data_IF_465425554681
#
_entry.id   IF_465425554681
#
_cell.length_a   1.000
_cell.length_b   1.000
_cell.length_c   1.000
_cell.angle_alpha   90.00
_cell.angle_beta   90.00
_cell.angle_gamma   90.00
#
_symmetry.space_group_name_H-M   'P 1'
#
loop_
_entity.id
_entity.type
_entity.pdbx_description
1 polymer ?
#
# COMPACT_ATOMS: atom_id res chain seq x y z
N UNK A 1 -6.24 53.67 28.00
CA UNK A 1 -5.19 53.31 26.86
C UNK A 1 -5.35 51.92 26.65
N UNK A 2 -5.53 51.33 25.17
CA UNK A 2 -6.15 50.45 24.21
C UNK A 2 -5.23 48.99 24.84
N UNK A 3 -6.31 48.02 24.59
CA UNK A 3 -5.45 46.58 25.10
C UNK A 3 -5.25 46.06 23.32
N UNK A 4 -3.83 45.73 23.62
CA UNK A 4 -3.46 45.33 22.48
C UNK A 4 -3.73 44.06 22.37
N UNK A 5 -4.58 43.65 21.77
CA UNK A 5 -5.16 41.92 20.76
C UNK A 5 -4.03 41.46 20.25
N UNK A 6 -3.23 40.87 20.11
CA UNK A 6 -1.65 40.00 19.28
C UNK A 6 -2.73 39.13 18.72
N UNK A 7 -3.24 39.09 17.71
CA UNK A 7 -3.68 37.89 16.50
C UNK A 7 -2.62 37.71 15.98
N UNK A 8 -2.71 36.36 16.53
CA UNK A 8 -2.02 34.84 15.91
C UNK A 8 -1.82 35.09 14.51
N UNK A 9 -0.77 35.41 13.65
CA UNK A 9 -0.98 35.25 12.84
C UNK A 9 -0.26 33.63 12.79
N UNK A 10 -1.40 32.38 12.23
CA UNK A 10 -0.89 31.36 11.31
C UNK A 10 -1.01 31.69 9.87
N UNK A 11 0.27 31.52 9.96
CA UNK A 11 0.90 31.63 8.58
C UNK A 11 0.53 30.80 7.36
N UNK A 12 0.18 31.04 6.43
CA UNK A 12 -0.81 30.94 4.82
C UNK A 12 -0.05 29.82 4.32
N UNK A 13 0.61 28.95 4.56
CA UNK A 13 1.37 28.10 4.15
C UNK A 13 0.01 27.07 4.21
N UNK A 14 -0.46 26.64 2.34
CA UNK A 14 -1.14 25.74 2.47
C UNK A 14 -0.96 24.25 2.63
N UNK A 15 -1.49 23.57 3.62
CA UNK A 15 -1.36 22.43 4.46
C UNK A 15 -0.86 21.38 3.29
N UNK A 16 0.28 20.48 3.44
CA UNK A 16 0.91 19.20 2.93
C UNK A 16 0.05 18.76 1.59
N UNK A 17 -1.12 18.55 2.15
CA UNK A 17 -2.55 17.92 1.52
C UNK A 17 -2.85 18.85 0.10
N UNK A 18 -3.06 20.25 0.76
CA UNK A 18 -3.68 21.05 -0.18
C UNK A 18 -2.71 21.20 -1.44
N UNK A 19 -1.46 21.21 -1.01
CA UNK A 19 -0.49 21.58 -1.76
C UNK A 19 -0.25 20.67 -2.69
N UNK A 20 -0.36 19.09 -2.31
CA UNK A 20 -0.18 18.08 -3.40
C UNK A 20 -1.25 18.28 -3.94
N UNK A 21 -2.55 18.37 -3.61
CA UNK A 21 -4.07 18.57 -4.32
C UNK A 21 -3.90 19.24 -5.04
N UNK A 22 -3.32 20.46 -5.32
CA UNK A 22 -3.39 21.57 -6.35
C UNK A 22 -2.32 21.02 -7.09
N UNK A 23 -0.95 20.28 -7.17
CA UNK A 23 -0.02 19.97 -8.16
C UNK A 23 -0.93 19.12 -8.68
N UNK A 24 -1.46 17.89 -8.73
CA UNK A 24 -2.42 17.00 -8.85
C UNK A 24 -3.55 17.30 -10.01
N UNK A 25 -4.35 18.26 -9.38
CA UNK A 25 -5.36 19.44 -10.52
C UNK A 25 -4.70 19.84 -11.37
N UNK A 26 -3.58 20.64 -11.62
CA UNK A 26 -2.65 20.98 -12.29
C UNK A 26 -2.29 20.07 -13.54
N UNK A 27 -1.58 18.81 -12.60
CA UNK A 27 -1.57 17.96 -13.91
C UNK A 27 -2.52 17.22 -14.93
N UNK A 28 -3.76 17.45 -13.85
CA UNK A 28 -4.70 16.78 -14.76
C UNK A 28 -5.25 17.67 -15.93
N UNK A 29 -5.71 19.00 -15.45
CA UNK A 29 -5.87 19.98 -16.58
C UNK A 29 -4.80 19.98 -17.74
N UNK A 30 -3.29 19.72 -17.22
CA UNK A 30 -2.82 19.82 -18.14
C UNK A 30 -2.99 18.66 -19.07
N UNK A 31 -2.98 17.53 -18.64
CA UNK A 31 -3.15 16.28 -19.52
C UNK A 31 -4.38 16.81 -20.10
N UNK A 32 -5.38 17.24 -19.58
CA UNK A 32 -6.58 17.32 -20.49
C UNK A 32 -6.64 18.25 -21.69
N UNK A 33 -5.58 19.06 -21.48
CA UNK A 33 -5.43 20.19 -22.72
C UNK A 33 -4.77 19.17 -23.68
N UNK A 34 -3.94 18.35 -22.97
CA UNK A 34 -2.76 17.97 -24.14
C UNK A 34 -3.60 16.85 -24.88
N UNK A 35 -4.45 16.55 -24.51
CA UNK A 35 -5.68 15.24 -25.35
C UNK A 35 -5.91 16.12 -26.84
N UNK A 36 -6.15 15.48 -27.59
CA UNK A 36 -6.51 15.26 -29.13
C UNK A 36 -7.43 14.75 -29.27
N UNK A 37 -8.43 15.54 -29.75
CA UNK A 37 -9.15 17.09 -29.58
C UNK A 37 -9.12 17.32 -28.22
N UNK A 38 -8.40 18.95 -27.97
CA UNK A 38 -8.69 19.34 -26.53
C UNK A 38 -9.78 18.63 -25.68
N UNK A 39 -9.82 18.12 -24.82
CA UNK A 39 -10.62 18.06 -23.68
C UNK A 39 -10.82 19.36 -22.58
N UNK A 40 -12.38 19.57 -22.32
CA UNK A 40 -12.53 20.09 -21.14
C UNK A 40 -13.42 19.33 -20.15
N UNK A 41 -13.10 20.07 -18.60
CA UNK A 41 -13.24 19.46 -17.49
C UNK A 41 -15.43 18.97 -17.94
N UNK A 42 -15.93 19.40 -18.67
CA UNK A 42 -17.49 19.62 -18.82
C UNK A 42 -17.92 18.04 -19.44
N UNK A 43 -16.38 17.85 -20.46
CA UNK A 43 -16.69 16.59 -21.34
C UNK A 43 -16.05 15.60 -21.02
N UNK A 44 -15.27 16.11 -20.03
CA UNK A 44 -14.56 14.66 -18.66
C UNK A 44 -15.44 14.00 -18.84
N UNK A 45 -15.40 12.39 -19.02
CA UNK A 45 -15.75 11.27 -18.43
C UNK A 45 -14.82 10.37 -17.59
N UNK A 46 -15.46 9.59 -17.25
CA UNK A 46 -14.51 8.28 -16.26
C UNK A 46 -13.43 7.63 -17.12
N UNK A 47 -13.58 7.66 -19.08
CA UNK A 47 -12.92 6.87 -19.93
C UNK A 47 -11.63 8.04 -19.57
N UNK A 48 -11.43 9.04 -19.95
CA UNK A 48 -10.46 9.63 -19.81
C UNK A 48 -9.83 9.51 -18.59
N UNK A 49 -10.25 9.78 -17.58
CA UNK A 49 -9.89 9.45 -16.22
C UNK A 49 -9.11 8.41 -16.01
N UNK A 50 -9.38 6.80 -16.15
CA UNK A 50 -8.95 5.59 -16.47
C UNK A 50 -7.74 5.77 -17.35
N UNK A 51 -7.61 6.59 -18.63
CA UNK A 51 -6.49 6.56 -19.22
C UNK A 51 -5.01 7.28 -18.50
N UNK A 52 -5.82 8.41 -18.00
CA UNK A 52 -4.63 9.40 -17.43
C UNK A 52 -4.25 8.22 -16.04
N UNK A 53 -4.78 7.48 -15.32
CA UNK A 53 -4.26 6.76 -14.40
C UNK A 53 -3.59 5.54 -14.88
N UNK A 54 -3.78 5.07 -16.08
CA UNK A 54 -2.85 4.06 -16.77
C UNK A 54 -1.65 4.70 -17.30
N UNK A 55 -1.79 6.01 -17.84
CA UNK A 55 -0.23 6.85 -18.03
C UNK A 55 0.51 6.98 -16.70
N UNK A 56 0.25 7.03 -15.76
CA UNK A 56 1.08 7.38 -14.19
C UNK A 56 1.40 6.47 -13.73
N UNK A 57 0.62 5.06 -13.92
CA UNK A 57 1.31 3.50 -13.70
C UNK A 57 2.05 3.51 -14.22
N UNK A 58 2.68 3.97 -15.37
CA UNK A 58 3.45 3.75 -15.81
C UNK A 58 5.17 3.65 -15.17
N UNK A 59 5.11 5.07 -14.46
CA UNK A 59 6.01 5.86 -13.83
C UNK A 59 6.25 5.23 -12.39
N UNK A 60 6.24 4.38 -12.38
CA UNK A 60 5.91 3.19 -10.86
C UNK A 60 7.26 3.04 -10.36
N UNK A 61 7.27 2.62 -8.96
CA UNK A 61 8.44 2.40 -8.07
C UNK A 61 8.07 0.68 -7.74
N UNK A 62 7.08 0.50 -7.45
CA UNK A 62 6.36 -0.76 -7.23
C UNK A 62 6.83 -2.57 -8.36
N UNK A 63 7.07 -3.16 -7.86
CA UNK A 63 7.51 -4.37 -9.07
C UNK A 63 6.20 -4.98 -9.05
N UNK A 64 5.28 -5.21 -9.90
CA UNK A 64 4.29 -5.90 -10.34
C UNK A 64 4.54 -6.89 -11.16
N UNK A 65 4.88 -8.46 -10.91
CA UNK A 65 4.79 -9.58 -11.66
C UNK A 65 3.48 -9.92 -12.92
N UNK A 66 4.40 -10.24 -14.08
CA UNK A 66 3.22 -10.87 -14.81
C UNK A 66 2.73 -12.22 -14.64
N UNK A 67 1.34 -12.45 -15.20
CA UNK A 67 0.94 -13.95 -14.81
C UNK A 67 1.78 -15.11 -15.18
N UNK A 68 2.76 -14.78 -16.70
CA UNK A 68 3.91 -15.39 -16.50
C UNK A 68 5.02 -15.75 -15.82
N UNK A 69 5.47 -14.75 -14.64
CA UNK A 69 6.48 -14.75 -14.22
C UNK A 69 6.68 -15.62 -12.79
N UNK A 70 7.76 -16.37 -13.19
CA UNK A 70 8.54 -17.20 -12.37
C UNK A 70 7.81 -16.91 -10.71
N UNK A 71 7.85 -15.20 -10.55
CA UNK A 71 7.84 -14.70 -9.12
C UNK A 71 6.26 -14.29 -9.20
N UNK A 72 5.75 -14.50 -9.97
CA UNK A 72 4.33 -14.10 -9.77
C UNK A 72 3.39 -14.89 -8.31
N UNK A 73 2.84 -13.82 -7.16
CA UNK A 73 2.31 -14.61 -6.39
C UNK A 73 3.47 -14.89 -5.05
N UNK A 74 4.84 -13.94 -5.59
CA UNK A 74 5.74 -14.61 -4.16
C UNK A 74 6.12 -12.96 -3.84
N UNK A 75 5.76 -13.31 -1.94
CA UNK A 75 5.82 -11.86 -1.51
C UNK A 75 7.45 -11.39 -1.21
N UNK A 76 8.49 -12.36 -1.33
CA UNK A 76 10.16 -12.21 -1.34
C UNK A 76 10.51 -13.06 -2.61
N UNK A 77 10.70 -12.22 -3.58
CA UNK A 77 11.34 -12.84 -4.89
C UNK A 77 12.46 -13.53 -4.86
N UNK A 78 13.28 -14.91 -5.17
CA UNK A 78 14.57 -15.01 -4.76
C UNK A 78 15.64 -14.20 -5.67
N UNK A 79 14.66 -13.76 -6.93
CA UNK A 79 16.00 -13.33 -8.09
C UNK A 79 15.62 -12.28 -8.64
N UNK A 80 16.30 -11.32 -9.53
CA UNK A 80 15.51 -10.18 -10.37
C UNK A 80 14.66 -11.08 -11.31
N UNK A 81 13.65 -9.87 -11.90
CA UNK A 81 13.09 -10.13 -12.98
C UNK A 81 12.58 -9.19 -14.14
N UNK A 82 12.36 -9.30 -15.34
CA UNK A 82 11.81 -7.78 -16.35
C UNK A 82 10.39 -7.52 -16.11
N UNK A 83 9.77 -7.52 -15.25
CA UNK A 83 8.96 -7.14 -15.18
C UNK A 83 8.78 -6.01 -14.79
N UNK A 84 7.74 -5.06 -15.59
CA UNK A 84 7.32 -3.63 -15.54
C UNK A 84 7.50 -3.32 -14.00
N UNK A 85 8.19 -2.12 -13.73
CA UNK A 85 7.61 -1.04 -12.52
C UNK A 85 6.15 -0.46 -12.90
N UNK A 86 5.45 -0.60 -11.44
CA UNK A 86 4.28 0.24 -11.64
C UNK A 86 3.81 0.79 -10.24
N UNK A 87 2.44 1.89 -10.51
CA UNK A 87 2.57 2.83 -9.09
C UNK A 87 1.94 1.83 -8.22
N UNK A 88 2.27 2.03 -6.93
CA UNK A 88 1.05 1.38 -5.71
C UNK A 88 -0.15 1.60 -6.33
N UNK A 89 -1.42 0.59 -6.03
CA UNK A 89 -2.61 1.24 -6.05
C UNK A 89 -3.17 1.93 -5.30
N UNK A 90 -2.73 1.87 -3.98
CA UNK A 90 -2.87 3.19 -2.98
C UNK A 90 -2.33 4.28 -3.29
N UNK A 91 -1.01 4.31 -3.72
CA UNK A 91 -0.80 6.29 -4.27
C UNK A 91 -1.70 6.40 -5.70
N UNK A 92 -2.33 5.44 -6.76
CA UNK A 92 -3.36 5.75 -7.39
C UNK A 92 -4.61 6.13 -6.72
N UNK A 93 -5.04 5.33 -5.69
CA UNK A 93 -6.56 5.91 -5.12
C UNK A 93 -6.78 6.75 -4.16
N UNK A 94 -5.30 7.27 -3.65
CA UNK A 94 -5.14 8.61 -3.09
C UNK A 94 -5.42 9.87 -3.71
N UNK A 95 -4.49 9.42 -4.96
CA UNK A 95 -4.57 10.40 -6.00
C UNK A 95 -6.05 10.99 -6.62
N UNK A 96 -6.54 9.73 -6.96
CA UNK A 96 -8.46 10.28 -7.34
C UNK A 96 -9.11 10.58 -6.31
N UNK A 97 -8.73 10.21 -5.16
CA UNK A 97 -9.38 11.06 -3.80
C UNK A 97 -9.40 12.42 -3.64
N UNK A 98 -7.88 13.08 -3.49
CA UNK A 98 -7.29 13.99 -3.59
C UNK A 98 -8.08 15.09 -5.22
N UNK A 99 -8.32 14.32 -6.34
CA UNK A 99 -8.97 15.07 -7.60
C UNK A 99 -10.51 14.77 -7.31
N UNK A 100 -10.93 14.03 -6.69
CA UNK A 100 -12.58 14.51 -6.64
C UNK A 100 -12.85 15.75 -5.61
N UNK A 101 -12.14 16.36 -4.40
CA UNK A 101 -11.94 17.06 -3.58
C UNK A 101 -11.87 18.24 -4.46
N UNK A 102 -10.89 18.37 -5.20
CA UNK A 102 -10.53 19.54 -5.72
C UNK A 102 -11.40 19.86 -7.07
N UNK A 103 -12.00 18.89 -7.85
CA UNK A 103 -13.34 19.06 -8.42
C UNK A 103 -14.75 19.71 -7.91
N UNK A 104 -14.75 19.41 -6.37
CA UNK A 104 -16.12 20.33 -5.69
C UNK A 104 -15.06 21.46 -5.40
N UNK A 105 -14.38 21.79 -5.31
CA UNK A 105 -13.54 23.10 -5.20
C UNK A 105 -13.57 23.81 -5.93
N UNK A 106 -13.34 23.36 -7.52
CA UNK A 106 -13.42 24.07 -8.57
C UNK A 106 -14.92 24.12 -9.45
N UNK A 107 -16.05 24.13 -8.26
CA UNK A 107 -17.57 24.21 -8.74
C UNK A 107 -17.91 23.18 -9.63
N UNK A 108 -17.61 21.74 -9.27
CA UNK A 108 -18.07 20.88 -9.67
C UNK A 108 -18.83 20.35 -9.06
N UNK A 109 -20.12 19.80 -9.46
CA UNK A 109 -20.90 18.65 -8.83
C UNK A 109 -20.56 17.64 -7.89
N UNK A 110 -20.79 16.96 -7.16
CA UNK A 110 -19.96 15.58 -6.83
C UNK A 110 -21.21 14.55 -7.51
N UNK A 111 -22.70 14.96 -8.06
CA UNK A 111 -23.08 13.43 -9.20
C UNK A 111 -22.58 13.97 -10.46
N UNK A 112 -21.96 14.99 -10.96
CA UNK A 112 -21.39 14.61 -12.48
C UNK A 112 -20.29 14.33 -12.31
N UNK A 113 -19.01 14.23 -11.39
CA UNK A 113 -18.29 13.75 -10.89
C UNK A 113 -17.37 12.60 -11.53
N UNK A 114 -16.34 12.93 -12.68
CA UNK A 114 -16.10 11.77 -13.29
C UNK A 114 -15.03 11.46 -12.51
N UNK A 115 -14.16 11.52 -11.55
CA UNK A 115 -13.46 10.66 -10.65
C UNK A 115 -14.45 10.03 -10.07
N UNK A 116 -15.30 9.97 -9.58
CA UNK A 116 -16.45 9.13 -8.99
C UNK A 116 -17.01 8.44 -10.23
N UNK A 117 -16.81 8.24 -10.93
CA UNK A 117 -17.72 7.27 -12.03
C UNK A 117 -17.61 5.80 -11.88
N UNK A 118 -18.31 4.84 -11.69
CA UNK A 118 -18.57 3.46 -11.74
C UNK A 118 -17.33 3.04 -12.29
N UNK A 119 -16.93 2.97 -13.43
CA UNK A 119 -15.56 2.47 -14.08
C UNK A 119 -14.42 2.89 -13.13
N UNK A 120 -14.40 3.94 -12.59
CA UNK A 120 -13.00 3.88 -12.26
C UNK A 120 -12.71 2.93 -10.82
N UNK A 121 -14.41 3.12 -10.16
CA UNK A 121 -14.36 2.35 -8.84
C UNK A 121 -13.90 0.95 -8.99
N UNK A 122 -14.36 0.54 -9.65
CA UNK A 122 -14.45 -0.85 -10.50
C UNK A 122 -12.84 -0.90 -10.82
N UNK A 123 -12.09 -0.34 -11.73
CA UNK A 123 -10.81 -0.40 -12.44
C UNK A 123 -9.50 -0.23 -10.97
N UNK A 124 -10.06 0.40 -9.58
CA UNK A 124 -8.91 0.79 -8.83
C UNK A 124 -9.28 -0.45 -7.89
N UNK A 125 -10.46 -0.93 -7.82
CA UNK A 125 -10.41 -2.56 -7.05
C UNK A 125 -9.77 -3.72 -7.91
N UNK A 126 -9.92 -3.39 -9.53
CA UNK A 126 -9.66 -4.89 -9.76
C UNK A 126 -7.70 -5.06 -10.44
N UNK A 127 -7.69 -3.28 -9.89
CA UNK A 127 -5.95 -3.14 -10.12
C UNK A 127 -5.31 -3.44 -8.33
N UNK A 128 -5.61 -3.09 -7.47
CA UNK A 128 -5.47 -3.97 -5.72
C UNK A 128 -5.60 -4.91 -5.94
N UNK A 129 -6.50 -5.44 -6.46
CA UNK A 129 -6.55 -6.98 -6.58
C UNK A 129 -5.53 -7.89 -7.11
N UNK A 130 -4.67 -7.45 -8.76
CA UNK A 130 -4.29 -7.88 -9.41
C UNK A 130 -2.92 -7.70 -8.81
N UNK A 131 -2.06 -6.20 -8.05
CA UNK A 131 -1.41 -6.17 -7.54
C UNK A 131 -0.58 -7.22 -6.22
N UNK A 132 -1.92 -7.56 -5.54
CA UNK A 132 -2.03 -8.11 -4.38
C UNK A 132 -2.06 -9.89 -5.10
N UNK A 133 -2.60 -10.21 -5.76
CA UNK A 133 -1.96 -11.59 -6.56
C UNK A 133 -0.79 -11.37 -7.15
N UNK A 134 0.15 -10.67 -7.45
CA UNK A 134 1.32 -10.48 -8.07
C UNK A 134 1.98 -10.34 -7.59
N UNK A 135 2.56 -10.19 -6.07
CA UNK A 135 3.05 -9.78 -5.01
C UNK A 135 2.97 -10.49 -4.21
N UNK A 136 2.14 -11.98 -4.79
CA UNK A 136 1.70 -12.98 -3.43
C UNK A 136 1.17 -12.43 -1.69
N UNK A 137 0.81 -11.02 -1.98
CA UNK A 137 0.13 -10.52 -0.80
C UNK A 137 -1.20 -10.78 -1.04
N UNK A 138 -1.31 -12.51 -0.53
CA UNK A 138 -2.44 -12.88 -0.08
C UNK A 138 -3.11 -11.82 1.36
N UNK A 139 -4.07 -11.70 1.14
CA UNK A 139 -4.64 -10.92 2.56
C UNK A 139 -5.09 -12.24 3.17
N UNK A 140 -4.01 -12.85 4.01
CA UNK A 140 -4.00 -13.76 4.81
C UNK A 140 -5.17 -13.21 5.53
N UNK A 141 -6.96 -13.41 5.19
CA UNK A 141 -7.55 -14.19 6.66
C UNK A 141 -7.17 -15.30 6.89
N UNK A 142 -6.45 -14.46 8.14
CA UNK A 142 -5.81 -15.11 9.45
C UNK A 142 -7.57 -15.76 10.15
N UNK A 143 -8.02 -16.59 9.26
CA UNK A 143 -9.73 -16.96 9.86
C UNK A 143 -8.87 -16.94 11.76
N UNK A 144 -9.43 -15.63 12.17
CA UNK A 144 -9.29 -15.37 13.24
C UNK A 144 -10.12 -16.37 14.00
N UNK A 145 -8.99 -17.52 14.60
CA UNK A 145 -9.96 -18.59 14.98
C UNK A 145 -10.73 -17.73 16.26
N UNK A 146 -11.70 -17.62 16.57
CA UNK A 146 -12.52 -17.37 17.96
C UNK A 146 -12.08 -18.48 19.13
N UNK A 147 -11.39 -18.31 20.11
CA UNK A 147 -11.42 -19.02 20.89
C UNK A 147 -12.77 -19.62 20.98
N UNK A 148 -12.63 -21.22 21.07
CA UNK A 148 -14.00 -21.10 21.52
C UNK A 148 -13.94 -21.98 22.99
N UNK A 149 -14.70 -21.44 24.13
CA UNK A 149 -14.43 -21.72 25.38
C UNK A 149 -14.43 -23.27 25.53
N UNK A 150 -13.64 -23.90 26.42
CA UNK A 150 -13.64 -24.99 26.37
C UNK A 150 -14.61 -25.64 27.22
N UNK A 151 -15.37 -27.18 26.29
CA UNK A 151 -16.52 -27.81 27.13
C UNK A 151 -16.32 -28.09 28.25
N UNK A 152 -16.94 -28.20 29.71
CA UNK A 152 -16.87 -28.92 30.81
C UNK A 152 -16.24 -30.60 30.35
N UNK A 153 -15.34 -30.84 30.97
CA UNK A 153 -14.57 -32.39 31.13
C UNK A 153 -16.04 -33.16 31.24
N UNK A 154 -16.16 -34.33 30.23
CA UNK A 154 -16.27 -35.75 30.95
C UNK A 154 -15.42 -36.74 29.30
N UNK A 155 -15.64 -37.96 30.00
CA UNK A 155 -14.04 -39.04 29.94
C UNK A 155 -14.59 -39.89 28.64
N UNK A 156 -13.62 -40.35 27.90
CA UNK A 156 -13.66 -41.46 26.76
C UNK A 156 -14.42 -42.14 25.82
N UNK A 157 -13.74 -42.24 24.53
CA UNK A 157 -12.57 -43.25 24.90
C UNK A 157 -12.04 -43.33 22.87
N UNK A 158 -10.78 -43.55 22.92
CA UNK A 158 -9.74 -43.41 21.77
C UNK A 158 -10.17 -44.25 20.65
N UNK A 159 -10.03 -43.27 19.15
CA UNK A 159 -10.03 -44.48 18.01
C UNK A 159 -8.70 -43.59 16.90
N UNK A 160 -7.90 -44.63 17.00
CA UNK A 160 -6.57 -44.10 16.23
C UNK A 160 -7.13 -43.97 14.56
N UNK A 161 -6.37 -42.71 14.05
CA UNK A 161 -5.31 -42.98 12.77
C UNK A 161 -4.14 -41.97 12.61
N UNK A 162 -3.32 -42.46 12.89
CA UNK A 162 -1.89 -42.95 11.71
C UNK A 162 -1.25 -41.24 10.93
N UNK A 163 0.37 -41.34 12.13
CA UNK A 163 1.58 -40.80 11.05
C UNK A 163 1.55 -39.45 10.51
N UNK A 164 2.39 -38.83 10.71
CA UNK A 164 4.31 -39.31 10.56
C UNK A 164 5.45 -38.61 11.34
N UNK A 165 5.82 -39.26 12.40
CA UNK A 165 7.26 -39.23 13.37
C UNK A 165 7.88 -39.12 12.47
N UNK A 166 9.04 -37.53 12.14
CA UNK A 166 10.17 -38.24 11.61
C UNK A 166 11.33 -37.70 12.87
N UNK A 167 12.24 -38.61 13.28
CA UNK A 167 13.44 -38.38 13.80
C UNK A 167 13.93 -37.02 14.50
N UNK A 168 14.05 -36.82 15.32
CA UNK A 168 15.72 -36.37 15.89
C UNK A 168 16.06 -36.22 16.93
N UNK A 169 16.78 -37.49 17.14
CA UNK A 169 17.73 -37.55 18.53
C UNK A 169 18.25 -36.34 18.99
N UNK A 170 18.04 -36.12 20.35
CA UNK A 170 19.55 -36.02 21.32
C UNK A 170 19.34 -36.43 22.50
N UNK A 171 20.01 -37.25 23.05
CA UNK A 171 20.36 -38.08 24.13
C UNK A 171 20.70 -37.42 25.69
N UNK A 172 19.78 -38.02 26.96
CA UNK A 172 19.98 -37.75 28.34
C UNK A 172 21.14 -37.19 28.94
N UNK A 173 21.20 -36.07 29.57
CA UNK A 173 22.30 -36.57 31.06
C UNK A 173 21.62 -35.35 31.96
N UNK A 174 21.43 -36.23 33.27
CA UNK A 174 21.09 -35.39 34.42
C UNK A 174 21.44 -34.64 35.16
N UNK A 175 20.74 -33.57 36.06
CA UNK A 175 21.54 -33.07 37.20
C UNK A 175 21.54 -31.78 37.39
N UNK A 176 20.53 -31.39 38.46
CA UNK A 176 20.90 -29.71 39.15
C UNK A 176 21.38 -29.61 40.25
N UNK A 177 21.55 -28.65 41.29
CA UNK A 177 22.04 -27.47 41.24
C UNK A 177 23.45 -26.75 41.63
N UNK A 178 23.19 -25.27 42.00
CA UNK A 178 24.27 -24.47 42.55
C UNK A 178 24.63 -23.25 41.98
N UNK A 179 24.30 -22.22 42.95
CA UNK A 179 24.89 -20.69 42.63
C UNK A 179 26.17 -20.31 42.95
N UNK A 180 26.47 -19.02 42.21
CA UNK A 180 27.05 -18.14 42.78
C UNK A 180 27.59 -17.13 42.23
N UNK A 181 27.45 -15.63 42.30
CA UNK A 181 27.87 -14.11 42.12
C UNK A 181 29.28 -14.20 40.66
N UNK A 182 29.11 -13.14 40.02
CA UNK A 182 30.19 -12.22 39.59
C UNK A 182 30.23 -12.01 37.84
N UNK A 183 30.03 -10.39 37.91
CA UNK A 183 30.41 -9.60 37.33
C UNK A 183 30.89 -9.71 35.80
N UNK A 184 30.65 -8.51 34.91
CA UNK A 184 31.53 -8.52 33.68
C UNK A 184 31.63 -8.64 32.25
N UNK A 185 31.79 -7.38 31.98
CA UNK A 185 32.18 -7.19 30.31
C UNK A 185 31.46 -7.78 29.27
N UNK A 186 31.27 -7.06 28.28
CA UNK A 186 30.49 -7.07 26.90
C UNK A 186 31.01 -7.51 25.71
N UNK A 187 30.09 -7.96 24.47
CA UNK A 187 31.10 -8.07 23.37
C UNK A 187 29.87 -8.23 23.14
N UNK A 188 28.73 -7.98 22.69
CA UNK A 188 27.88 -8.62 22.03
C UNK A 188 27.61 -8.20 20.28
N UNK A 189 28.06 -8.97 19.27
CA UNK A 189 28.21 -8.88 17.96
C UNK A 189 26.67 -8.99 17.48
N UNK A 190 26.50 -8.52 16.50
CA UNK A 190 25.25 -8.05 15.67
C UNK A 190 24.11 -8.87 15.39
N UNK A 191 23.44 -9.55 15.77
CA UNK A 191 22.17 -9.62 15.21
C UNK A 191 21.28 -8.89 14.81
N UNK A 192 20.96 -8.97 13.18
CA UNK A 192 20.69 -7.82 12.42
C UNK A 192 19.09 -8.22 12.21
N UNK A 193 18.11 -7.04 12.93
CA UNK A 193 17.29 -7.12 12.82
C UNK A 193 16.87 -6.26 11.76
N UNK A 194 16.41 -7.53 10.60
CA UNK A 194 15.75 -6.60 9.61
C UNK A 194 14.18 -6.70 9.61
N UNK A 195 14.02 -5.35 9.85
CA UNK A 195 13.00 -4.16 10.13
C UNK A 195 12.07 -4.28 8.75
N UNK A 196 11.38 -4.97 8.42
CA UNK A 196 10.83 -4.84 7.36
C UNK A 196 9.82 -4.19 7.57
N UNK A 197 9.92 -2.77 7.90
CA UNK A 197 9.12 -1.41 7.44
C UNK A 197 9.70 -0.29 6.99
N UNK A 198 9.62 -0.38 6.03
CA UNK A 198 10.18 1.02 5.03
C UNK A 198 8.62 1.82 4.42
N UNK A 199 8.14 2.25 5.40
CA UNK A 199 7.26 3.18 4.73
C UNK A 199 7.83 4.81 3.96
N UNK A 200 7.65 4.59 2.79
CA UNK A 200 8.50 5.18 1.69
C UNK A 200 7.37 6.60 1.57
N UNK A 201 6.98 7.17 2.59
CA UNK A 201 6.60 8.70 1.98
C UNK A 201 6.73 9.12 0.42
N UNK A 202 5.68 8.75 -0.52
CA UNK A 202 5.86 9.30 -1.86
C UNK A 202 6.03 10.96 -1.64
N UNK A 203 6.97 11.00 -1.62
CA UNK A 203 7.47 12.46 -2.31
C UNK A 203 7.40 12.29 -3.60
N UNK A 204 6.15 12.94 -4.60
CA UNK A 204 6.32 13.49 -5.81
C UNK A 204 7.11 13.56 -6.72
N UNK A 205 7.74 12.28 -7.38
CA UNK A 205 8.78 12.72 -8.41
C UNK A 205 8.11 13.16 -9.67
N UNK A 206 8.29 14.62 -10.25
CA UNK A 206 7.66 14.85 -11.07
C UNK A 206 8.18 14.65 -12.11
N UNK A 207 7.17 14.15 -12.83
CA UNK A 207 7.14 13.60 -14.65
C UNK A 207 7.48 14.20 -15.54
N UNK A 208 8.34 13.87 -16.15
CA UNK A 208 8.67 15.05 -17.39
C UNK A 208 7.50 14.78 -18.40
N UNK A 209 7.03 15.73 -19.01
CA UNK A 209 5.80 15.97 -19.44
C UNK A 209 6.05 15.94 -21.22
N UNK A 210 7.30 15.13 -21.64
CA UNK A 210 7.64 14.87 -23.40
C UNK A 210 6.75 13.57 -23.66
N UNK A 211 6.17 13.11 -22.76
CA UNK A 211 5.75 11.30 -23.24
C UNK A 211 4.20 11.83 -23.88
N UNK A 212 3.76 13.57 -23.65
CA UNK A 212 2.83 13.18 -24.65
C UNK A 212 3.06 13.20 -26.26
N UNK A 213 3.44 12.44 -27.02
CA UNK A 213 3.49 12.03 -28.46
C UNK A 213 2.44 11.34 -28.98
#
# INVERSE_FOLDING_TARGET
MSAAEGGACGDGRPSRYESQKRRDWNTFGQYLRNHRPPLELSRCSGAHVLEFLRYLDQFGKTKVHAPGCPFFGQPCPPGPCSCPLRQAWGSLDALVGRLRAAFEENGGRPEANPFAARAVRLYLRDLRDSQAKARGVAYDKKKRKRPVPPPPASASTAVDFDSCQQHHEYDSILMIPGGVSGGGGGAGAGVDQMVCDGEVHASGAMIPLSAFH
#
